data_IF_143331840404
#
_entry.id   IF_143331840404
#
_cell.length_a   1.000
_cell.length_b   1.000
_cell.length_c   1.000
_cell.angle_alpha   90.00
_cell.angle_beta   90.00
_cell.angle_gamma   90.00
#
_symmetry.space_group_name_H-M   'P 1'
#
loop_
_entity.id
_entity.type
_entity.pdbx_description
1 polymer ?
#
# COMPACT_ATOMS: atom_id res chain seq x y z
N UNK A 1 -30.15 -23.76 2.68
CA UNK A 1 -30.04 -23.35 1.16
C UNK A 1 -28.75 -23.81 1.07
N UNK A 2 -28.17 -24.79 0.41
CA UNK A 2 -26.91 -25.44 -0.03
C UNK A 2 -26.62 -24.08 -1.02
N UNK A 3 -25.51 -23.64 -1.03
CA UNK A 3 -24.83 -22.53 -1.69
C UNK A 3 -24.55 -23.41 -3.33
N UNK A 4 -24.53 -24.72 -3.36
CA UNK A 4 -23.91 -25.58 -4.37
C UNK A 4 -25.01 -26.07 -5.38
N UNK A 5 -25.92 -25.56 -5.44
CA UNK A 5 -27.57 -25.25 -6.30
C UNK A 5 -26.90 -24.09 -7.05
N UNK A 6 -25.77 -23.38 -7.27
CA UNK A 6 -25.59 -22.63 -8.24
C UNK A 6 -24.83 -22.96 -9.19
N UNK A 7 -25.29 -23.88 -10.18
CA UNK A 7 -24.62 -24.53 -11.49
C UNK A 7 -23.59 -24.28 -12.34
N UNK A 8 -22.88 -24.87 -12.78
CA UNK A 8 -21.27 -24.44 -13.22
C UNK A 8 -21.98 -23.38 -14.08
N UNK A 9 -21.26 -21.85 -14.13
CA UNK A 9 -21.13 -21.33 -15.23
C UNK A 9 -20.63 -21.84 -15.96
N UNK A 10 -21.28 -22.85 -17.19
CA UNK A 10 -20.79 -23.02 -18.34
C UNK A 10 -21.15 -21.40 -19.32
N UNK A 11 -19.85 -21.38 -19.70
CA UNK A 11 -20.31 -20.58 -20.77
C UNK A 11 -19.78 -19.43 -20.95
N UNK A 12 -19.32 -19.08 -19.44
CA UNK A 12 -18.26 -17.61 -19.74
C UNK A 12 -16.79 -18.04 -20.07
N UNK A 13 -16.56 -18.24 -21.13
CA UNK A 13 -15.07 -17.88 -21.83
C UNK A 13 -14.19 -16.70 -21.10
N UNK A 14 -14.20 -16.36 -20.41
CA UNK A 14 -12.82 -15.10 -19.55
C UNK A 14 -12.26 -15.04 -20.98
N UNK A 15 -12.30 -14.53 -21.98
CA UNK A 15 -11.32 -14.20 -22.66
C UNK A 15 -9.66 -14.02 -22.14
N UNK A 16 -8.81 -14.97 -22.31
CA UNK A 16 -7.64 -14.87 -21.24
C UNK A 16 -7.01 -13.39 -21.77
N UNK A 17 -7.25 -12.47 -20.46
CA UNK A 17 -6.79 -11.06 -20.05
C UNK A 17 -5.15 -11.63 -21.13
N UNK A 18 -4.42 -10.56 -21.90
CA UNK A 18 -3.21 -10.78 -22.19
C UNK A 18 -2.24 -10.73 -20.87
N UNK A 19 -1.86 -11.82 -20.59
CA UNK A 19 -0.61 -11.76 -19.32
C UNK A 19 0.45 -10.95 -20.00
N UNK A 20 0.43 -9.66 -19.26
CA UNK A 20 1.46 -8.86 -19.50
C UNK A 20 2.99 -9.29 -18.92
N UNK A 21 4.30 -9.25 -19.74
CA UNK A 21 5.43 -9.28 -18.77
C UNK A 21 5.75 -8.74 -17.90
N UNK A 22 6.49 -9.26 -16.70
CA UNK A 22 7.28 -7.75 -15.80
C UNK A 22 7.98 -6.53 -16.64
N UNK A 23 8.85 -6.95 -17.73
CA UNK A 23 9.20 -5.64 -18.38
C UNK A 23 7.92 -4.95 -19.23
N UNK A 24 6.90 -5.28 -19.52
CA UNK A 24 5.95 -4.57 -19.93
C UNK A 24 5.27 -3.71 -19.78
N UNK A 25 4.81 -4.10 -18.15
CA UNK A 25 4.44 -3.54 -17.49
C UNK A 25 5.60 -2.49 -16.35
N UNK A 26 6.53 -2.75 -16.32
CA UNK A 26 7.33 -1.95 -15.99
C UNK A 26 7.43 -0.60 -17.19
N UNK A 27 7.29 -0.74 -18.40
CA UNK A 27 7.89 -0.15 -19.34
C UNK A 27 6.62 0.82 -19.59
N UNK A 28 5.19 0.33 -19.46
CA UNK A 28 3.99 0.83 -19.41
C UNK A 28 3.62 1.92 -17.89
N UNK A 29 4.10 1.28 -16.99
CA UNK A 29 3.96 1.94 -15.88
C UNK A 29 4.98 3.38 -15.67
N UNK A 30 6.04 3.28 -16.08
CA UNK A 30 7.32 4.05 -16.08
C UNK A 30 6.43 5.96 -16.30
N UNK A 31 5.31 5.65 -17.32
CA UNK A 31 5.31 7.36 -17.36
C UNK A 31 4.59 7.57 -16.22
N UNK A 32 4.46 7.00 -15.39
CA UNK A 32 4.02 7.46 -13.84
C UNK A 32 5.10 7.36 -12.94
N UNK A 33 6.06 7.23 -13.10
CA UNK A 33 7.30 7.46 -11.94
C UNK A 33 7.52 9.10 -11.40
N UNK A 34 7.30 9.83 -12.54
CA UNK A 34 7.77 11.32 -12.05
C UNK A 34 6.93 11.72 -11.24
N UNK A 35 4.95 11.36 -10.83
CA UNK A 35 4.87 11.45 -10.08
C UNK A 35 4.91 10.92 -9.05
N UNK A 36 5.13 9.24 -9.12
CA UNK A 36 5.80 8.69 -7.93
C UNK A 36 6.94 9.09 -6.98
N UNK A 37 8.07 9.89 -7.69
CA UNK A 37 8.75 10.63 -7.53
C UNK A 37 8.70 11.84 -6.72
N UNK A 38 7.83 12.23 -6.82
CA UNK A 38 7.38 13.75 -6.18
C UNK A 38 6.63 13.13 -5.15
N UNK A 39 6.16 12.09 -4.79
CA UNK A 39 5.54 11.51 -3.42
C UNK A 39 6.55 11.43 -3.07
N UNK A 40 7.73 10.73 -3.16
CA UNK A 40 8.80 10.18 -2.35
C UNK A 40 9.38 11.19 -2.10
N UNK A 41 9.42 12.55 -2.71
CA UNK A 41 10.06 13.32 -2.09
C UNK A 41 8.87 14.16 -0.78
N UNK A 42 7.95 14.16 -1.61
CA UNK A 42 7.28 14.73 -0.41
C UNK A 42 6.77 14.19 0.81
N UNK A 43 7.34 12.67 0.66
CA UNK A 43 6.88 12.27 2.45
C UNK A 43 8.11 12.16 2.65
N UNK A 44 9.70 12.62 2.57
CA UNK A 44 11.40 12.95 3.59
C UNK A 44 10.28 13.40 4.34
N UNK A 45 9.48 14.48 4.21
CA UNK A 45 9.47 16.00 5.04
C UNK A 45 9.51 15.55 6.13
N UNK A 46 9.27 16.69 7.49
CA UNK A 46 9.29 16.32 8.69
C UNK A 46 7.93 15.89 9.06
N UNK A 47 6.92 16.86 8.50
CA UNK A 47 5.26 16.46 8.74
C UNK A 47 4.91 16.66 7.29
N UNK A 48 3.93 15.58 7.31
CA UNK A 48 3.31 15.51 6.48
C UNK A 48 1.85 14.80 6.77
N UNK A 49 1.18 15.32 5.56
CA UNK A 49 -0.68 15.80 6.04
C UNK A 49 -1.19 15.85 4.36
N UNK A 50 -2.42 14.85 4.31
CA UNK A 50 -3.33 15.52 3.41
C UNK A 50 -4.11 16.79 3.54
N UNK A 51 -3.94 17.55 2.24
CA UNK A 51 -4.81 18.12 2.64
C UNK A 51 -6.22 18.26 2.30
N UNK A 52 -6.45 18.73 3.68
CA UNK A 52 -7.72 18.78 4.35
C UNK A 52 -7.98 19.40 5.70
N UNK A 53 -8.74 19.82 6.47
CA UNK A 53 -9.61 20.10 7.70
C UNK A 53 -9.49 19.55 8.56
N UNK A 54 -8.19 19.10 9.59
CA UNK A 54 -8.07 18.22 10.46
C UNK A 54 -8.69 18.70 11.85
N UNK A 55 -9.21 19.62 11.45
CA UNK A 55 -9.96 20.77 12.80
C UNK A 55 -11.32 19.54 12.79
N UNK A 56 -11.88 18.89 11.92
CA UNK A 56 -12.85 18.00 11.29
C UNK A 56 -12.61 16.45 11.11
N UNK A 57 -11.90 16.11 11.54
CA UNK A 57 -11.10 14.62 11.00
C UNK A 57 -12.10 13.96 10.77
N UNK A 58 -13.88 13.79 10.83
CA UNK A 58 -14.59 13.01 10.26
C UNK A 58 -15.02 13.52 9.08
N UNK A 59 -14.55 14.90 8.37
CA UNK A 59 -14.99 15.48 6.95
C UNK A 59 -13.93 15.15 6.19
N UNK A 60 -12.81 14.94 6.41
CA UNK A 60 -11.39 14.12 5.74
C UNK A 60 -12.56 13.70 4.00
N UNK A 61 -11.99 13.90 3.42
CA UNK A 61 -12.34 12.92 1.88
C UNK A 61 -11.74 11.99 2.00
N UNK A 62 -13.02 11.03 1.93
CA UNK A 62 -12.56 9.15 1.77
C UNK A 62 -11.59 9.04 0.27
N UNK A 63 -11.53 9.93 -0.90
CA UNK A 63 -10.90 9.91 -1.82
C UNK A 63 -9.80 10.24 -1.65
N UNK A 64 -9.11 10.70 -0.65
CA UNK A 64 -8.10 10.95 -0.15
C UNK A 64 -7.35 9.82 0.36
N UNK A 65 -7.69 9.39 1.17
CA UNK A 65 -7.44 7.85 1.45
C UNK A 65 -7.27 6.85 0.71
N UNK A 66 -8.28 6.81 -0.55
CA UNK A 66 -8.38 5.92 -1.74
C UNK A 66 -6.98 6.22 -2.25
N UNK A 67 -6.96 7.47 -2.47
CA UNK A 67 -5.71 7.47 -3.35
C UNK A 67 -4.16 7.29 -2.64
N UNK A 68 -4.19 7.34 -1.66
CA UNK A 68 -2.87 6.88 -0.64
C UNK A 68 -3.14 5.36 -0.85
N UNK A 69 -3.89 4.20 -0.75
CA UNK A 69 -4.35 3.13 -1.34
C UNK A 69 -3.58 2.92 -2.81
N UNK A 70 -4.16 3.68 -3.73
CA UNK A 70 -4.26 3.40 -5.39
C UNK A 70 -2.37 3.73 -5.08
N UNK A 71 -1.71 4.36 -4.70
CA UNK A 71 -0.31 4.83 -4.89
C UNK A 71 0.17 3.94 -4.37
N UNK A 72 0.01 2.99 -2.71
CA UNK A 72 0.54 1.87 -2.22
C UNK A 72 0.19 0.50 -3.61
N UNK A 73 -0.62 0.53 -3.75
CA UNK A 73 -0.71 -0.51 -5.07
C UNK A 73 -0.54 -0.81 -6.64
N UNK A 74 0.46 0.50 -7.10
CA UNK A 74 1.05 0.86 -8.09
C UNK A 74 2.23 0.51 -7.92
N UNK A 75 2.55 1.32 -6.40
CA UNK A 75 4.26 0.77 -5.95
C UNK A 75 4.57 -0.88 -5.47
N UNK A 76 3.50 -1.72 -5.23
CA UNK A 76 3.50 -2.75 -4.96
C UNK A 76 3.47 -3.36 -5.97
N UNK A 77 2.55 -3.42 -7.11
CA UNK A 77 2.94 -4.12 -8.42
C UNK A 77 4.36 -3.73 -9.32
N UNK A 78 4.78 -2.53 -8.87
CA UNK A 78 6.33 -2.26 -9.45
C UNK A 78 7.19 -2.77 -9.00
N UNK A 79 6.95 -3.28 -8.04
CA UNK A 79 8.26 -3.97 -6.60
C UNK A 79 8.11 -5.12 -7.26
N UNK A 80 6.86 -5.89 -7.30
CA UNK A 80 6.45 -7.18 -7.92
C UNK A 80 7.58 -7.38 -8.55
N UNK A 81 7.01 -6.49 -10.07
CA UNK A 81 7.80 -7.17 -11.50
C UNK A 81 9.46 -6.72 -11.21
N UNK A 82 9.94 -5.79 -10.14
CA UNK A 82 11.31 -5.83 -10.08
C UNK A 82 11.96 -6.88 -9.73
N UNK A 83 11.25 -7.48 -8.79
CA UNK A 83 11.50 -8.68 -8.01
C UNK A 83 11.11 -9.98 -9.04
N UNK A 84 10.43 -10.13 -9.71
CA UNK A 84 10.62 -10.82 -10.56
C UNK A 84 11.67 -11.14 -11.94
N UNK A 85 12.20 -9.70 -11.91
CA UNK A 85 13.38 -9.15 -12.82
C UNK A 85 14.49 -9.49 -11.94
N UNK A 86 14.39 -9.85 -10.81
CA UNK A 86 15.77 -9.91 -10.22
C UNK A 86 16.61 -8.94 -9.44
N UNK A 87 15.81 -7.80 -9.04
CA UNK A 87 15.64 -6.34 -9.21
C UNK A 87 15.15 -5.98 -7.29
N UNK A 88 16.59 -6.16 -7.17
CA UNK A 88 15.89 -6.34 -5.52
C UNK A 88 16.00 -4.99 -4.57
N UNK A 89 17.08 -4.21 -5.16
CA UNK A 89 17.21 -2.60 -4.91
C UNK A 89 16.04 -1.77 -5.38
N UNK A 90 15.49 -1.98 -6.92
CA UNK A 90 14.54 -1.07 -7.66
C UNK A 90 13.12 -1.64 -6.60
N UNK A 91 12.84 -2.80 -6.43
CA UNK A 91 12.07 -3.17 -5.49
C UNK A 91 11.54 -3.02 -4.31
N UNK A 92 12.81 -2.55 -3.48
CA UNK A 92 13.04 -2.00 -2.50
C UNK A 92 12.52 -0.47 -2.25
N UNK A 93 13.19 -0.30 -3.34
CA UNK A 93 12.81 1.43 -3.85
C UNK A 93 11.48 1.74 -3.43
N UNK A 94 10.66 0.72 -4.23
CA UNK A 94 8.79 0.71 -4.14
C UNK A 94 8.14 0.66 -3.09
N UNK A 95 8.94 -0.61 -2.21
CA UNK A 95 8.39 -0.67 -1.04
C UNK A 95 8.40 0.34 0.31
N UNK A 96 9.88 0.86 0.19
CA UNK A 96 10.20 2.08 1.05
C UNK A 96 9.57 3.42 0.36
N UNK A 97 8.56 3.52 -0.78
CA UNK A 97 7.84 4.56 -0.92
C UNK A 97 6.58 4.11 -0.09
N UNK A 98 5.54 2.85 -0.20
CA UNK A 98 4.57 2.13 0.63
C UNK A 98 5.00 2.73 1.96
N UNK A 99 5.85 2.38 2.84
CA UNK A 99 6.45 2.42 4.00
C UNK A 99 6.16 3.67 4.24
N UNK A 100 6.64 4.58 3.91
CA UNK A 100 6.66 6.24 4.06
C UNK A 100 5.42 6.54 4.06
N UNK A 101 4.76 6.13 2.52
CA UNK A 101 3.23 6.65 2.44
C UNK A 101 2.55 6.84 3.25
N UNK A 102 2.15 5.12 4.27
CA UNK A 102 1.57 5.26 5.78
C UNK A 102 1.69 6.71 6.26
N UNK A 103 2.73 7.01 6.80
CA UNK A 103 2.62 8.22 7.86
C UNK A 103 1.94 9.52 7.86
N UNK A 104 1.67 9.35 6.14
CA UNK A 104 -0.23 10.48 6.07
C UNK A 104 -1.27 9.53 6.28
N UNK A 105 -1.56 8.48 6.34
CA UNK A 105 -3.10 7.67 7.49
C UNK A 105 -2.61 7.32 8.57
N UNK A 106 -1.49 7.47 9.34
CA UNK A 106 -1.34 7.40 11.15
C UNK A 106 -1.01 8.86 11.31
N UNK A 107 -0.83 9.93 11.03
CA UNK A 107 -0.92 11.53 11.38
C UNK A 107 -2.14 11.15 11.90
N UNK A 108 -2.04 12.20 13.09
CA UNK A 108 -3.45 12.59 14.45
C UNK A 108 -3.92 13.84 13.50
N UNK A 109 -5.14 13.78 13.90
CA UNK A 109 -6.07 12.64 14.77
C UNK A 109 -6.34 11.48 13.67
N UNK A 110 -6.28 10.23 14.33
CA UNK A 110 -6.28 8.95 13.20
C UNK A 110 -7.75 8.64 13.70
N UNK A 111 -8.13 8.72 11.98
CA UNK A 111 -9.50 8.03 11.85
C UNK A 111 -9.95 6.42 11.68
N UNK A 112 -10.93 6.08 11.89
CA UNK A 112 -11.20 4.92 11.98
C UNK A 112 -10.98 4.44 10.15
N UNK A 113 -11.71 5.02 9.15
CA UNK A 113 -10.85 5.00 8.02
C UNK A 113 -9.85 4.39 7.35
N UNK A 114 -8.43 5.60 8.24
CA UNK A 114 -7.24 6.12 8.17
C UNK A 114 -6.44 4.82 8.35
N UNK A 115 -6.90 4.52 9.58
CA UNK A 115 -6.61 2.70 10.47
C UNK A 115 -6.84 2.02 9.38
N UNK A 116 -7.98 1.66 9.00
CA UNK A 116 -8.79 0.31 7.73
C UNK A 116 -7.42 0.82 6.83
N UNK A 117 -7.25 1.63 6.09
CA UNK A 117 -6.32 1.77 5.01
C UNK A 117 -5.24 1.51 5.10
N UNK A 118 -4.35 1.71 6.56
CA UNK A 118 -3.28 1.46 6.97
C UNK A 118 -2.56 -0.09 7.02
N UNK A 119 -4.36 -0.45 7.45
CA UNK A 119 -4.02 -2.02 7.55
C UNK A 119 -3.96 -2.72 6.19
N UNK A 120 -4.50 -2.09 5.20
CA UNK A 120 -4.44 -3.14 4.01
C UNK A 120 -3.44 -2.41 2.69
N UNK A 121 -3.01 -1.14 3.57
CA UNK A 121 -1.60 -0.69 2.70
C UNK A 121 -0.46 -1.63 3.19
N UNK A 122 -0.33 -1.81 4.77
CA UNK A 122 0.23 -2.60 5.44
C UNK A 122 0.86 -4.11 5.02
N UNK A 123 -0.67 -4.91 4.77
CA UNK A 123 -1.04 -5.92 4.10
C UNK A 123 -0.39 -6.06 2.51
N UNK A 124 -0.57 -4.80 1.60
CA UNK A 124 0.43 -4.69 0.10
C UNK A 124 1.99 -4.78 0.38
N UNK A 125 2.18 -4.16 1.85
CA UNK A 125 3.79 -4.43 1.85
C UNK A 125 4.28 -5.48 2.08
N UNK A 126 3.37 -6.09 3.25
CA UNK A 126 4.13 -7.28 4.02
C UNK A 126 3.86 -8.35 2.30
N UNK A 127 2.64 -8.94 1.73
CA UNK A 127 2.95 -9.83 0.95
C UNK A 127 3.73 -9.59 -0.02
N UNK A 128 4.18 -8.04 -0.42
CA UNK A 128 5.49 -7.98 -1.82
C UNK A 128 6.80 -8.03 -1.20
N UNK A 129 7.20 -8.13 0.27
CA UNK A 129 8.02 -8.87 1.06
C UNK A 129 7.88 -10.06 1.05
N UNK A 130 7.12 -10.81 1.34
CA UNK A 130 7.08 -12.34 0.85
C UNK A 130 7.17 -12.98 -0.57
N UNK A 131 6.64 -12.33 -0.93
CA UNK A 131 7.16 -12.79 -2.40
C UNK A 131 8.69 -12.69 -2.78
N UNK A 132 9.49 -11.60 -2.45
CA UNK A 132 10.59 -11.79 -2.67
C UNK A 132 11.60 -12.76 -1.83
N UNK A 133 11.16 -13.28 -0.68
CA UNK A 133 11.17 -14.75 -0.37
C UNK A 133 11.16 -15.43 -1.07
N UNK A 134 10.45 -15.51 -1.14
CA UNK A 134 9.88 -16.80 -1.99
C UNK A 134 10.38 -16.83 -3.20
N UNK A 135 10.83 -15.79 -4.14
CA UNK A 135 11.74 -15.87 -4.96
C UNK A 135 13.15 -15.95 -4.95
N UNK A 136 13.51 -15.73 -3.54
CA UNK A 136 14.90 -15.68 -3.08
C UNK A 136 15.61 -14.63 -3.75
N UNK A 137 14.93 -13.17 -3.81
CA UNK A 137 15.87 -12.10 -4.84
C UNK A 137 16.58 -11.06 -3.89
N UNK A 138 16.04 -11.00 -2.02
CA UNK A 138 16.23 -10.29 -1.48
C UNK A 138 17.95 -10.02 -0.97
N UNK A 139 18.81 -9.25 -1.00
CA UNK A 139 20.22 -9.15 -0.50
C UNK A 139 20.15 -8.86 1.11
N UNK A 140 21.43 -8.46 1.74
CA UNK A 140 21.36 -8.75 3.34
C UNK A 140 20.86 -7.36 3.64
N UNK A 141 21.74 -6.10 3.05
CA UNK A 141 21.31 -4.83 3.14
C UNK A 141 19.79 -4.50 3.07
N UNK A 142 18.78 -4.66 1.77
CA UNK A 142 17.68 -4.59 1.89
C UNK A 142 17.15 -5.41 3.14
N UNK A 143 17.14 -6.80 3.47
CA UNK A 143 16.64 -6.91 4.56
C UNK A 143 16.74 -6.48 5.89
N UNK A 144 18.01 -6.23 6.31
CA UNK A 144 17.94 -5.24 7.40
C UNK A 144 17.10 -3.85 7.09
N UNK A 145 17.16 -3.41 6.00
CA UNK A 145 16.09 -2.16 5.93
C UNK A 145 15.00 -2.84 5.97
N UNK A 146 14.49 -3.65 5.70
CA UNK A 146 13.09 -4.31 5.60
C UNK A 146 12.47 -4.73 7.07
N UNK A 147 13.47 -5.21 7.79
CA UNK A 147 13.08 -5.80 9.34
C UNK A 147 13.36 -3.93 10.07
N UNK A 148 13.84 -3.54 9.95
CA UNK A 148 13.79 -2.54 10.59
C UNK A 148 12.63 -1.11 10.34
N UNK A 149 12.05 -1.23 9.13
CA UNK A 149 10.60 -0.79 8.49
C UNK A 149 9.61 -1.64 9.46
N UNK A 150 9.28 -2.88 9.15
CA UNK A 150 8.29 -3.59 9.71
C UNK A 150 8.61 -3.52 11.21
N UNK A 151 9.69 -3.28 12.17
CA UNK A 151 9.28 -2.99 13.59
C UNK A 151 8.49 -1.85 14.00
N UNK A 152 8.74 -0.81 12.78
CA UNK A 152 8.39 0.63 12.95
C UNK A 152 6.36 0.08 12.58
N UNK A 153 5.82 -1.28 11.90
CA UNK A 153 4.81 -0.74 12.01
C UNK A 153 3.78 -1.38 13.39
N UNK A 154 2.43 -0.73 13.74
CA UNK A 154 2.04 -1.35 15.07
C UNK A 154 0.35 -0.84 15.00
N UNK A 155 0.08 -1.72 14.20
CA UNK A 155 -1.38 -1.73 13.69
C UNK A 155 -2.44 -1.34 14.66
N UNK A 156 -2.19 -2.50 15.97
CA UNK A 156 -3.08 -2.66 16.61
C UNK A 156 -2.94 -1.07 17.58
N UNK A 157 -1.82 -0.68 17.79
CA UNK A 157 -1.95 0.79 18.25
C UNK A 157 -3.10 1.44 17.64
N UNK A 158 -2.39 1.74 16.35
CA UNK A 158 -3.14 2.94 15.33
C UNK A 158 -4.71 2.19 15.41
N UNK A 159 -5.58 1.40 15.35
CA UNK A 159 -6.58 0.97 15.61
C UNK A 159 -7.44 1.31 16.59
N UNK A 160 -6.38 1.11 17.70
CA UNK A 160 -6.81 1.58 19.12
C UNK A 160 -6.91 2.83 19.32
N UNK A 161 -6.33 3.51 18.83
CA UNK A 161 -6.08 5.20 18.98
C UNK A 161 -7.35 5.54 18.16
N UNK A 162 -7.83 5.52 16.64
CA UNK A 162 -8.91 5.49 15.93
C UNK A 162 -10.31 4.94 17.00
N UNK A 163 -10.17 3.94 17.52
CA UNK A 163 -11.47 3.22 18.16
C UNK A 163 -11.43 4.28 19.74
N UNK A 164 -10.64 5.11 19.56
CA UNK A 164 -10.90 6.23 20.87
C UNK A 164 -11.74 7.37 20.36
N UNK A 165 -10.95 7.98 19.29
CA UNK A 165 -11.33 9.15 18.68
C UNK A 165 -12.56 8.95 18.51
N UNK A 166 -13.39 7.81 17.77
CA UNK A 166 -14.38 7.80 17.21
C UNK A 166 -15.56 8.03 18.16
N UNK A 167 -15.85 7.77 19.38
CA UNK A 167 -16.99 8.21 20.18
C UNK A 167 -16.94 9.66 20.76
N UNK A 168 -16.12 10.48 20.12
CA UNK A 168 -15.67 11.97 21.11
C UNK A 168 -16.35 12.72 19.24
N UNK A 169 -16.70 12.30 18.29
CA UNK A 169 -17.00 12.28 17.08
C UNK A 169 -18.71 12.55 16.51
N UNK A 170 -19.14 12.24 17.76
CA UNK A 170 -20.44 11.93 17.91
C UNK A 170 -21.17 12.96 19.30
N UNK A 171 -20.72 13.69 19.99
CA UNK A 171 -21.11 14.27 20.81
C UNK A 171 -21.05 16.01 20.49
#
# INVERSE_FOLDING_TARGET
RDWEDVGPLQGIVLAAEPVISAEDYLAMSDAGVPELDLIREAVKRPRIRMDDDYKRPFEISIVNFLNIRNVAQAAAQRAQCCLLLGRSDQAFRELSLIFESRRLLTSKPITLVAAMIDVAVSGLYADTIAKGFRWQVWREPELVALQEQLQQINLMRALAESCRMEPVAFR
#
